data_IF_798585836495
#
_entry.id   IF_798585836495
#
_cell.length_a   1.000
_cell.length_b   1.000
_cell.length_c   1.000
_cell.angle_alpha   90.00
_cell.angle_beta   90.00
_cell.angle_gamma   90.00
#
_symmetry.space_group_name_H-M   'P 1'
#
loop_
_entity.id
_entity.type
_entity.pdbx_description
1 polymer ?
#
# COMPACT_ATOMS: atom_id res chain seq x y z
N UNK A 1 -16.05 -4.92 -24.13
CA UNK A 1 -15.97 -4.31 -23.07
C UNK A 1 -15.93 -5.04 -21.67
N UNK A 2 -15.03 -4.72 -21.12
CA UNK A 2 -14.62 -4.96 -19.39
C UNK A 2 -15.40 -4.06 -18.58
N UNK A 3 -16.84 -4.90 -17.89
CA UNK A 3 -17.18 -3.66 -17.05
C UNK A 3 -16.64 -3.05 -15.76
N UNK A 4 -16.44 -1.82 -15.44
CA UNK A 4 -15.60 -1.74 -14.68
C UNK A 4 -16.37 -1.60 -13.11
N UNK A 5 -15.18 -2.67 -12.38
CA UNK A 5 -15.45 -2.99 -11.32
C UNK A 5 -16.74 -2.36 -10.02
N UNK A 6 -17.21 -2.90 -8.97
CA UNK A 6 -17.99 -2.21 -8.21
C UNK A 6 -16.96 -1.55 -6.88
N UNK A 7 -17.67 -1.32 -6.06
CA UNK A 7 -16.51 -0.01 -5.33
C UNK A 7 -15.70 -1.45 -4.29
N UNK A 8 -16.61 -2.76 -4.04
CA UNK A 8 -16.06 -3.46 -3.17
C UNK A 8 -15.03 -4.13 -3.89
N UNK A 9 -14.85 -4.82 -4.89
CA UNK A 9 -14.09 -5.10 -6.06
C UNK A 9 -13.11 -4.56 -6.32
N UNK A 10 -13.24 -3.05 -6.55
CA UNK A 10 -12.47 -1.86 -6.32
C UNK A 10 -11.03 -1.71 -5.53
N UNK A 11 -11.54 -2.38 -4.09
CA UNK A 11 -10.67 -2.16 -3.07
C UNK A 11 -10.10 -3.44 -3.19
N UNK A 12 -10.42 -4.34 -3.29
CA UNK A 12 -10.19 -5.76 -2.84
C UNK A 12 -8.90 -5.46 -4.23
N UNK A 13 -8.79 -5.47 -5.30
CA UNK A 13 -8.59 -5.31 -6.10
C UNK A 13 -6.92 -4.65 -5.71
N UNK A 14 -7.05 -3.50 -5.47
CA UNK A 14 -5.70 -2.39 -4.68
C UNK A 14 -5.10 -3.10 -3.58
N UNK A 15 -6.17 -3.53 -2.30
CA UNK A 15 -5.07 -4.56 -1.51
C UNK A 15 -4.45 -5.88 -1.99
N UNK A 16 -4.51 -6.18 -2.74
CA UNK A 16 -4.52 -7.76 -3.65
C UNK A 16 -3.20 -7.03 -4.34
N UNK A 17 -2.84 -6.06 -4.79
CA UNK A 17 -1.94 -5.62 -5.73
C UNK A 17 -0.93 -5.03 -4.85
N UNK A 18 -1.37 -4.29 -3.48
CA UNK A 18 -0.42 -3.57 -2.84
C UNK A 18 0.62 -4.89 -2.08
N UNK A 19 -0.22 -5.61 -1.49
CA UNK A 19 0.17 -7.12 -0.93
C UNK A 19 1.19 -8.28 -1.86
N UNK A 20 1.24 -7.56 -3.11
CA UNK A 20 1.83 -8.17 -4.43
C UNK A 20 3.32 -7.52 -4.73
N UNK A 21 2.94 -5.83 -4.38
CA UNK A 21 4.36 -5.30 -5.04
C UNK A 21 4.89 -4.81 -4.30
N UNK A 22 4.66 -4.62 -2.85
CA UNK A 22 4.64 -3.55 -1.37
C UNK A 22 5.62 -5.02 -0.76
N UNK A 23 6.66 -5.14 -0.60
CA UNK A 23 7.66 -5.86 0.51
C UNK A 23 6.99 -5.59 2.56
N UNK A 24 6.17 -5.60 2.66
CA UNK A 24 5.10 -5.34 3.66
C UNK A 24 5.91 -6.40 5.13
N UNK A 25 6.07 -7.48 4.61
CA UNK A 25 6.05 -8.17 5.56
C UNK A 25 7.82 -9.14 5.28
N UNK A 26 8.85 -8.31 4.49
CA UNK A 26 9.66 -8.87 4.34
C UNK A 26 10.89 -8.35 5.09
N UNK A 27 11.76 -8.86 6.17
CA UNK A 27 12.47 -8.83 7.40
C UNK A 27 13.67 -7.69 6.91
N UNK A 28 14.19 -7.85 5.68
CA UNK A 28 15.04 -6.47 5.29
C UNK A 28 14.47 -5.25 4.83
N UNK A 29 13.43 -5.41 4.68
CA UNK A 29 12.92 -3.70 4.79
C UNK A 29 12.93 -3.27 6.12
N UNK A 30 12.99 -3.70 7.50
CA UNK A 30 12.79 -3.83 8.61
C UNK A 30 14.52 -3.27 9.63
N UNK A 31 15.60 -3.21 8.13
CA UNK A 31 16.87 -2.67 8.72
C UNK A 31 16.99 -1.32 8.65
N UNK A 32 17.68 -0.30 9.50
CA UNK A 32 17.75 0.77 9.63
C UNK A 32 19.22 0.35 8.78
N UNK A 33 19.88 1.27 7.17
CA UNK A 33 21.00 1.90 7.24
C UNK A 33 21.77 2.62 7.84
N UNK A 34 22.76 2.20 7.76
CA UNK A 34 23.75 3.09 7.97
C UNK A 34 23.61 4.60 7.77
N UNK A 35 23.27 5.65 9.11
CA UNK A 35 23.01 6.88 8.73
C UNK A 35 21.86 7.64 8.24
N UNK A 36 20.73 7.03 8.28
CA UNK A 36 19.57 7.94 8.08
C UNK A 36 19.37 8.36 6.68
N UNK A 37 20.32 8.16 5.41
CA UNK A 37 20.07 8.99 4.33
C UNK A 37 19.00 8.70 3.45
N UNK A 38 18.25 8.18 4.20
CA UNK A 38 16.25 7.94 3.40
C UNK A 38 16.07 8.58 2.93
N UNK A 39 15.54 9.22 1.50
CA UNK A 39 14.36 10.19 1.59
C UNK A 39 12.96 9.84 1.70
N UNK A 40 13.03 9.99 3.21
CA UNK A 40 11.57 9.36 3.84
C UNK A 40 12.02 8.08 4.58
N UNK A 41 11.71 7.37 5.34
CA UNK A 41 12.49 6.29 6.16
C UNK A 41 11.18 5.03 5.28
N UNK A 42 11.69 4.08 4.78
CA UNK A 42 10.85 3.03 4.31
C UNK A 42 9.93 2.32 4.74
N UNK A 43 10.74 2.02 6.37
CA UNK A 43 10.01 1.32 7.31
C UNK A 43 8.87 2.13 7.67
N UNK A 44 8.60 3.31 8.15
CA UNK A 44 7.60 4.14 8.34
C UNK A 44 6.74 4.14 7.22
N UNK A 45 7.06 4.04 6.10
CA UNK A 45 6.24 4.39 5.39
C UNK A 45 5.40 3.12 4.74
N UNK A 46 5.85 1.95 4.63
CA UNK A 46 5.32 0.48 5.00
C UNK A 46 4.31 0.22 5.60
N UNK A 47 4.58 0.55 7.13
CA UNK A 47 4.11 0.91 8.35
C UNK A 47 2.69 1.12 8.44
N UNK A 48 2.66 2.47 7.45
CA UNK A 48 1.69 3.36 7.18
C UNK A 48 0.79 2.31 6.34
N UNK A 49 0.98 1.87 5.43
CA UNK A 49 0.35 1.05 4.38
C UNK A 49 -0.12 -0.03 5.00
N UNK A 50 0.50 -0.72 6.17
CA UNK A 50 0.24 -1.86 6.32
C UNK A 50 -1.09 -1.39 7.54
N UNK A 51 -1.17 -0.72 8.22
CA UNK A 51 -2.33 0.38 9.38
C UNK A 51 -4.01 0.07 8.30
N UNK A 52 -3.57 1.03 7.29
CA UNK A 52 -5.08 1.05 6.29
C UNK A 52 -5.13 0.25 6.17
N UNK A 53 -3.87 -0.86 5.18
CA UNK A 53 -4.47 -2.35 4.98
C UNK A 53 -5.54 -3.01 5.73
N UNK A 54 -4.59 -3.05 6.96
CA UNK A 54 -5.43 -3.75 8.06
C UNK A 54 -6.80 -3.49 8.62
N UNK A 55 -7.31 -2.29 8.28
CA UNK A 55 -8.16 -1.25 8.69
C UNK A 55 -8.97 -1.89 7.56
N UNK A 56 -8.66 -1.25 5.93
CA UNK A 56 -9.63 -2.30 5.11
C UNK A 56 -10.21 -3.30 4.87
N UNK A 57 -9.04 -4.41 5.44
CA UNK A 57 -9.60 -5.87 5.33
C UNK A 57 -10.56 -5.95 6.34
N UNK A 58 -9.97 -5.41 8.02
CA UNK A 58 -11.72 -6.20 8.93
C UNK A 58 -12.88 -4.97 8.07
N UNK A 59 -12.75 -3.90 7.86
CA UNK A 59 -13.78 -3.48 7.81
C UNK A 59 -14.59 -3.95 6.30
N UNK A 60 -14.06 -4.29 5.11
CA UNK A 60 -14.95 -5.01 4.31
C UNK A 60 -15.22 -5.93 4.86
N UNK A 61 -14.23 -6.98 5.98
CA UNK A 61 -14.89 -8.55 6.21
C UNK A 61 -16.20 -8.51 7.25
N UNK A 62 -16.24 -7.44 7.79
CA UNK A 62 -17.77 -7.00 8.34
C UNK A 62 -18.80 -6.23 7.46
N UNK A 63 -18.61 -6.40 6.22
CA UNK A 63 -19.45 -6.03 5.31
C UNK A 63 -19.59 -4.21 4.96
N UNK A 64 -18.56 -3.55 5.38
CA UNK A 64 -18.48 -1.92 5.10
C UNK A 64 -18.15 -1.88 3.70
N UNK A 65 -18.50 -1.36 2.75
CA UNK A 65 -18.57 -0.75 1.36
C UNK A 65 -18.10 0.39 1.65
N UNK A 66 -16.36 0.65 0.66
CA UNK A 66 -15.99 1.98 0.86
C UNK A 66 -16.51 2.57 -0.27
N UNK A 67 -16.22 4.24 0.05
CA UNK A 67 -17.00 4.80 -0.83
C UNK A 67 -15.40 5.55 -2.02
N UNK A 68 -16.18 6.14 -3.26
CA UNK A 68 -15.33 6.47 -4.02
C UNK A 68 -13.97 7.24 -3.83
N UNK A 69 -13.94 7.81 -2.35
CA UNK A 69 -13.51 9.27 -2.01
C UNK A 69 -12.33 8.24 -1.24
N UNK A 70 -12.55 7.24 -0.44
CA UNK A 70 -11.72 6.52 0.33
C UNK A 70 -10.69 5.21 -0.21
N UNK A 71 -11.69 4.86 -1.56
CA UNK A 71 -10.67 4.19 -2.71
C UNK A 71 -9.46 4.56 -3.37
N UNK A 72 -9.76 6.01 -3.61
CA UNK A 72 -8.82 7.17 -4.36
C UNK A 72 -8.21 7.49 -3.22
N UNK A 73 -7.90 7.70 -2.16
CA UNK A 73 -7.30 7.84 -0.35
C UNK A 73 -6.57 6.68 -0.66
N UNK A 74 -7.13 5.28 -0.41
CA UNK A 74 -5.73 4.27 -0.64
C UNK A 74 -5.07 4.63 -1.47
N UNK A 75 -5.62 3.96 -2.85
CA UNK A 75 -4.90 4.16 -3.64
C UNK A 75 -3.75 5.38 -4.04
N UNK A 76 -4.17 6.28 -3.67
CA UNK A 76 -3.08 7.47 -3.65
C UNK A 76 -2.07 6.83 -2.51
N UNK A 77 -2.36 6.82 -1.79
CA UNK A 77 -1.34 5.93 -0.01
C UNK A 77 -0.23 5.21 -0.92
N UNK A 78 -0.85 4.34 -1.36
CA UNK A 78 -0.28 3.40 -1.73
C UNK A 78 1.19 3.66 -2.94
N UNK A 79 0.28 4.17 -3.66
CA UNK A 79 1.44 4.84 -5.00
C UNK A 79 2.20 5.49 -4.78
N UNK A 80 2.27 6.42 -3.26
CA UNK A 80 2.80 7.32 -3.13
C UNK A 80 3.79 6.86 -2.59
N UNK A 81 3.59 5.93 -1.86
CA UNK A 81 4.58 4.68 -1.05
C UNK A 81 5.51 4.05 -1.82
N UNK A 82 4.85 2.97 -2.75
CA UNK A 82 5.59 2.74 -3.97
C UNK A 82 6.85 3.91 -4.61
N UNK A 83 6.31 5.35 -5.18
CA UNK A 83 7.41 5.66 -5.05
C UNK A 83 8.42 6.23 -4.29
N UNK A 84 8.18 6.19 -2.93
CA UNK A 84 9.03 6.54 -1.69
C UNK A 84 10.20 5.40 -1.88
N UNK A 85 9.38 3.90 -1.85
CA UNK A 85 10.47 3.16 -2.25
C UNK A 85 11.36 2.62 -3.36
N UNK A 86 10.58 3.52 -4.33
CA UNK A 86 11.39 2.89 -5.59
C UNK A 86 12.88 4.15 -5.72
N UNK A 87 12.59 5.26 -4.64
CA UNK A 87 13.35 6.28 -4.20
C UNK A 87 14.45 5.94 -3.47
N UNK A 88 14.25 4.62 -2.88
CA UNK A 88 15.10 4.21 -1.62
C UNK A 88 15.46 2.71 -2.40
N UNK A 89 15.49 2.53 -3.70
CA UNK A 89 16.26 1.45 -4.52
C UNK A 89 15.72 0.29 -3.64
N UNK A 90 14.15 0.15 -3.28
CA UNK A 90 13.95 -1.12 -2.52
C UNK A 90 13.15 -2.00 -3.45
N UNK A 91 12.43 -1.77 -4.34
CA UNK A 91 11.66 -1.62 -5.92
C UNK A 91 12.20 -1.22 -7.06
N UNK A 92 11.53 -2.24 -7.97
CA UNK A 92 12.14 -1.50 -9.33
C UNK A 92 10.63 -0.42 -9.65
N UNK A 93 11.13 0.89 -10.63
CA UNK A 93 9.96 1.48 -10.93
C UNK A 93 8.98 0.89 -12.33
N UNK A 94 9.11 -0.40 -12.13
CA UNK A 94 8.13 -0.89 -13.17
C UNK A 94 6.65 -0.58 -13.96
#
# INVERSE_FOLDING_TARGET
>A
MTKKPDRQTAMRNIIDAVKKELPLYESETFVCGPKGECVGCPKKLLEMVDGELSYWEHAMNRGVIPHFDEIRRFGKLCSSVRKGLVRNNLISST
#
